data_IF_196508089852
#
_entry.id   IF_196508089852
#
_cell.length_a   1.000
_cell.length_b   1.000
_cell.length_c   1.000
_cell.angle_alpha   90.00
_cell.angle_beta   90.00
_cell.angle_gamma   90.00
#
_symmetry.space_group_name_H-M   'P 1'
#
loop_
_entity.id
_entity.type
_entity.pdbx_description
1 polymer ?
#
# COMPACT_ATOMS: atom_id res chain seq x y z
N UNK A 1 10.73 -5.24 31.04
CA UNK A 1 9.90 -5.65 29.90
C UNK A 1 8.80 -4.95 29.08
N UNK A 2 8.92 -5.10 27.89
CA UNK A 2 7.75 -4.48 27.38
C UNK A 2 7.26 -2.95 27.22
N UNK A 3 7.50 -1.79 26.85
CA UNK A 3 6.91 -0.80 26.28
C UNK A 3 6.52 -0.43 24.61
N UNK A 4 5.99 -1.90 24.29
CA UNK A 4 5.92 -1.62 23.07
C UNK A 4 4.01 -1.36 22.27
N UNK A 5 3.63 -1.14 23.30
CA UNK A 5 2.06 -1.35 23.06
C UNK A 5 1.71 0.18 22.28
N UNK A 6 2.26 1.36 22.43
CA UNK A 6 1.89 2.62 22.36
C UNK A 6 2.40 2.63 20.56
N UNK A 7 3.37 2.59 20.10
CA UNK A 7 4.33 2.70 18.75
C UNK A 7 3.03 1.14 17.37
N UNK A 8 2.56 0.46 18.00
CA UNK A 8 1.20 -0.07 17.30
C UNK A 8 0.26 0.22 16.82
N UNK A 9 -0.27 1.47 17.60
CA UNK A 9 -1.07 2.15 17.11
C UNK A 9 -1.38 3.21 16.30
N UNK A 10 -0.15 3.83 16.49
CA UNK A 10 0.25 4.82 15.18
C UNK A 10 0.37 4.59 14.10
N UNK A 11 1.43 3.23 14.04
CA UNK A 11 1.62 2.45 12.29
C UNK A 11 0.19 1.90 11.91
N UNK A 12 -0.60 1.32 13.06
CA UNK A 12 -1.82 1.14 12.19
C UNK A 12 -2.78 2.39 11.78
N UNK A 13 -2.70 3.40 12.59
CA UNK A 13 -3.32 4.42 11.92
C UNK A 13 -2.50 4.90 10.12
N UNK A 14 -1.10 4.98 10.59
CA UNK A 14 -0.35 5.63 9.29
C UNK A 14 -0.79 4.39 8.14
N UNK A 15 -0.72 3.31 8.57
CA UNK A 15 -1.49 2.05 7.05
C UNK A 15 -2.73 2.48 6.81
N UNK A 16 -3.67 2.77 7.54
CA UNK A 16 -4.93 3.46 6.81
C UNK A 16 -4.84 4.80 5.98
N UNK A 17 -3.72 5.53 5.83
CA UNK A 17 -3.81 6.99 4.96
C UNK A 17 -4.06 6.53 3.85
N UNK A 18 -4.87 6.90 2.72
CA UNK A 18 -4.86 6.88 1.49
C UNK A 18 -3.44 7.03 0.34
N UNK A 19 -2.97 6.58 -0.20
CA UNK A 19 -2.04 7.15 -0.95
C UNK A 19 -2.15 7.75 -2.07
N UNK A 20 -1.28 8.25 -2.69
CA UNK A 20 -1.78 9.36 -3.80
C UNK A 20 -1.35 8.11 -5.46
N UNK A 21 -1.64 6.98 -5.24
CA UNK A 21 -1.99 6.10 -6.08
C UNK A 21 -2.84 5.49 -6.00
N UNK A 22 -3.05 5.13 -7.53
CA UNK A 22 -4.47 4.47 -8.06
C UNK A 22 -4.16 3.30 -8.32
N UNK A 23 -4.56 1.68 -8.26
CA UNK A 23 -4.60 0.84 -8.57
C UNK A 23 -4.95 0.62 -9.59
N UNK A 24 -3.79 0.04 -10.76
CA UNK A 24 -4.04 -0.09 -12.33
C UNK A 24 -5.17 -1.27 -12.73
N UNK A 25 -5.61 -2.18 -11.50
CA UNK A 25 -6.49 -3.00 -12.05
C UNK A 25 -7.72 -2.59 -11.43
N UNK A 26 -8.67 -1.73 -10.60
CA UNK A 26 -9.85 -1.79 -9.98
C UNK A 26 -9.81 -0.09 -10.05
N UNK A 27 -9.10 0.77 -9.99
CA UNK A 27 -9.48 2.06 -10.73
C UNK A 27 -9.29 2.62 -9.21
N UNK A 28 -9.16 1.80 -8.10
CA UNK A 28 -9.28 2.68 -6.46
C UNK A 28 -8.39 3.00 -5.94
N UNK A 29 -8.45 4.15 -5.39
CA UNK A 29 -7.17 4.54 -4.54
C UNK A 29 -6.69 3.78 -3.23
N UNK A 30 -5.10 3.49 -3.85
CA UNK A 30 -4.71 2.09 -2.55
C UNK A 30 -4.07 3.00 -1.21
N UNK A 31 -4.26 2.30 -0.44
CA UNK A 31 -3.88 2.82 1.64
C UNK A 31 -2.81 2.06 1.49
N UNK A 32 -1.79 3.11 2.26
CA UNK A 32 -0.14 2.54 2.30
C UNK A 32 -0.49 1.26 2.95
N UNK A 33 -0.98 0.78 3.60
CA UNK A 33 -0.70 -0.76 3.99
C UNK A 33 -0.88 -1.88 3.15
N UNK A 34 -2.28 -1.60 1.88
CA UNK A 34 -2.35 -2.23 0.97
C UNK A 34 -1.60 -1.93 -0.30
N UNK A 35 -0.24 -0.94 -0.55
CA UNK A 35 0.37 -0.69 -1.46
C UNK A 35 0.85 -1.85 -2.25
N UNK A 36 1.01 -2.21 -3.00
CA UNK A 36 1.53 -3.33 -4.11
C UNK A 36 2.61 -2.47 -5.16
N UNK A 37 3.55 -2.36 -5.09
CA UNK A 37 4.37 -1.61 -6.70
C UNK A 37 5.00 -2.56 -7.06
N UNK A 38 4.83 -2.80 -8.50
CA UNK A 38 5.12 -4.05 -9.37
C UNK A 38 6.04 -3.02 -10.51
N UNK A 39 6.98 -2.94 -10.42
CA UNK A 39 8.02 -2.70 -11.77
C UNK A 39 7.47 -3.82 -13.20
N UNK A 40 7.35 -2.99 -13.44
CA UNK A 40 6.68 -3.28 -15.38
C UNK A 40 7.47 -3.11 -16.52
N UNK A 41 8.46 -4.05 -16.35
CA UNK A 41 9.95 -4.93 -16.78
C UNK A 41 9.66 -4.26 -18.57
N UNK A 42 8.72 -4.29 -19.08
CA UNK A 42 8.17 -4.16 -20.60
C UNK A 42 7.99 -2.33 -20.77
N UNK A 43 7.12 -1.69 -20.15
CA UNK A 43 7.08 -0.21 -20.57
C UNK A 43 7.62 0.66 -19.28
N UNK A 44 8.64 -0.21 -18.64
CA UNK A 44 9.99 0.45 -17.81
C UNK A 44 9.09 1.52 -16.56
N UNK A 45 7.89 1.26 -16.43
CA UNK A 45 7.08 2.33 -15.77
C UNK A 45 6.48 0.98 -14.33
N UNK A 46 6.75 1.83 -13.46
CA UNK A 46 6.10 1.52 -12.09
C UNK A 46 4.52 1.32 -12.05
N UNK A 47 4.10 0.48 -11.79
CA UNK A 47 2.56 0.23 -11.40
C UNK A 47 1.92 0.46 -10.25
N UNK A 48 1.13 0.31 -9.98
CA UNK A 48 0.78 0.31 -8.26
C UNK A 48 -0.39 -0.49 -8.37
N UNK A 49 -0.53 -1.50 -7.39
CA UNK A 49 -1.83 -2.76 -6.94
C UNK A 49 -2.46 -2.38 -5.30
N UNK A 50 -3.71 -2.87 -5.17
CA UNK A 50 -3.86 -3.55 -3.99
C UNK A 50 -2.96 -4.65 -4.08
N UNK A 51 -2.61 -5.19 -2.64
CA UNK A 51 -2.14 -6.49 -2.64
C UNK A 51 -3.14 -7.54 -2.85
N UNK A 52 -4.51 -7.08 -2.69
CA UNK A 52 -5.77 -8.01 -2.96
C UNK A 52 -5.95 -7.79 -4.39
N UNK A 53 -6.03 -6.93 -5.22
CA UNK A 53 -5.76 -6.90 -6.25
C UNK A 53 -4.52 -7.30 -7.48
N UNK A 54 -3.65 -7.94 -7.07
CA UNK A 54 -2.06 -8.31 -7.86
C UNK A 54 -2.17 -9.84 -7.62
N UNK A 55 -3.32 -10.38 -7.05
CA UNK A 55 -3.42 -12.11 -7.23
C UNK A 55 -4.60 -12.11 -8.18
#
# INVERSE_FOLDING_TARGET
>A
MAKTGEKSKEHAKAMSQPTKHMCEKCGQIITVGDMFPIKDGLRRKMMYYHKKCFG
#
